data_IF_810758218759
#
_entry.id   IF_810758218759
#
_cell.length_a   1.000
_cell.length_b   1.000
_cell.length_c   1.000
_cell.angle_alpha   90.00
_cell.angle_beta   90.00
_cell.angle_gamma   90.00
#
_symmetry.space_group_name_H-M   'P 1'
#
loop_
_entity.id
_entity.type
_entity.pdbx_description
1 polymer ?
#
# COMPACT_ATOMS: atom_id res chain seq x y z
N UNK A 1 -9.97 9.91 12.03
CA UNK A 1 -9.47 11.63 11.70
C UNK A 1 -9.82 11.93 10.55
N UNK A 2 -10.15 13.33 11.27
CA UNK A 2 -10.38 14.16 9.99
C UNK A 2 -9.38 14.60 9.06
N UNK A 3 -8.26 14.27 9.51
CA UNK A 3 -7.20 14.57 8.94
C UNK A 3 -6.43 13.32 7.46
N UNK A 4 -6.60 12.27 7.87
CA UNK A 4 -6.83 11.22 6.71
C UNK A 4 -7.68 11.29 5.80
N UNK A 5 -8.46 11.98 5.77
CA UNK A 5 -9.66 12.20 5.01
C UNK A 5 -9.97 13.55 4.48
N UNK A 6 -8.51 14.63 4.71
CA UNK A 6 -8.10 15.66 3.69
C UNK A 6 -8.04 15.60 2.56
N UNK A 7 -8.83 16.10 1.50
CA UNK A 7 -8.44 16.06 0.01
C UNK A 7 -7.07 16.99 0.38
N UNK A 8 -5.92 16.68 -0.58
CA UNK A 8 -4.67 16.80 -0.80
C UNK A 8 -4.32 17.48 -2.23
N UNK A 9 -4.12 18.46 -2.59
CA UNK A 9 -4.06 19.05 -3.92
C UNK A 9 -2.97 18.41 -4.41
N UNK A 10 -2.98 17.81 -6.04
CA UNK A 10 -2.08 16.96 -6.42
C UNK A 10 -0.70 17.44 -6.64
N UNK A 11 -0.60 18.57 -6.63
CA UNK A 11 0.26 19.62 -6.46
C UNK A 11 1.54 19.58 -5.78
N UNK A 12 1.32 18.91 -4.08
CA UNK A 12 1.52 18.72 -3.34
C UNK A 12 2.23 17.29 -3.29
N UNK A 13 2.09 16.90 -4.13
CA UNK A 13 2.62 14.93 -4.09
C UNK A 13 3.98 15.34 -4.94
N UNK A 14 4.84 14.54 -4.31
CA UNK A 14 6.13 14.74 -5.07
C UNK A 14 5.92 12.73 -5.94
N UNK A 15 7.02 13.67 -7.25
CA UNK A 15 6.45 11.90 -8.04
C UNK A 15 7.88 10.85 -7.65
N UNK A 16 6.94 9.75 -7.70
CA UNK A 16 8.13 8.41 -7.57
C UNK A 16 8.27 7.74 -8.76
N UNK A 17 8.63 6.07 -8.87
CA UNK A 17 8.75 5.95 -9.57
C UNK A 17 7.66 5.36 -10.71
N UNK A 18 7.70 5.29 -12.15
CA UNK A 18 7.00 4.82 -12.86
C UNK A 18 5.66 5.65 -13.00
N UNK A 19 5.65 6.88 -13.16
CA UNK A 19 4.55 8.21 -12.43
C UNK A 19 3.56 7.65 -11.23
N UNK A 20 4.28 7.05 -10.46
CA UNK A 20 3.15 7.01 -9.16
C UNK A 20 4.08 8.56 -8.63
N UNK A 21 2.82 8.85 -8.29
CA UNK A 21 3.15 10.06 -7.12
C UNK A 21 2.38 9.79 -5.49
N UNK A 22 3.11 10.59 -4.95
CA UNK A 22 3.36 10.13 -3.14
C UNK A 22 3.12 11.24 -2.29
N UNK A 23 2.60 11.07 -1.41
CA UNK A 23 1.91 12.25 -0.29
C UNK A 23 1.80 11.57 1.21
N UNK A 24 3.04 12.02 2.25
CA UNK A 24 3.09 11.77 3.36
C UNK A 24 1.89 12.11 4.50
N UNK A 25 0.83 11.74 4.55
CA UNK A 25 -0.33 12.29 5.52
C UNK A 25 0.53 11.85 7.00
N UNK A 26 1.03 10.83 7.09
CA UNK A 26 1.85 10.94 8.90
C UNK A 26 3.06 10.26 8.20
N UNK A 27 3.98 10.88 8.97
CA UNK A 27 5.25 9.96 8.58
C UNK A 27 5.18 9.21 9.83
N UNK A 28 5.55 8.01 9.79
CA UNK A 28 6.27 7.07 10.78
C UNK A 28 7.26 7.07 11.58
N UNK A 29 7.72 6.75 12.90
CA UNK A 29 8.13 6.61 13.33
C UNK A 29 9.74 5.46 13.69
N UNK A 30 8.87 4.43 13.20
CA UNK A 30 9.56 3.06 13.42
C UNK A 30 10.43 2.85 11.77
N UNK A 31 10.95 1.14 12.12
CA UNK A 31 11.55 0.74 11.32
C UNK A 31 10.99 1.00 9.59
N UNK A 32 12.04 1.17 8.56
CA UNK A 32 11.99 1.63 7.37
C UNK A 32 11.54 0.12 6.44
N UNK A 33 10.46 0.21 5.94
CA UNK A 33 10.78 -1.05 4.99
C UNK A 33 11.33 -0.57 3.77
N UNK A 34 11.66 -2.08 3.53
CA UNK A 34 12.85 -2.49 2.73
C UNK A 34 12.37 -3.88 2.08
N UNK A 35 13.07 -3.93 0.43
CA UNK A 35 12.66 -5.37 -0.52
C UNK A 35 13.22 -6.02 0.02
N UNK A 36 12.08 -6.95 -0.06
CA UNK A 36 12.35 -8.40 0.85
C UNK A 36 11.65 -8.75 2.40
N UNK A 37 11.21 -7.98 3.08
CA UNK A 37 10.55 -7.82 4.01
C UNK A 37 9.23 -8.78 3.79
N UNK A 38 8.61 -8.74 4.76
CA UNK A 38 7.13 -8.75 4.78
C UNK A 38 6.18 -8.12 5.85
N UNK A 39 5.43 -7.83 5.12
CA UNK A 39 4.52 -6.16 5.67
C UNK A 39 3.64 -6.51 6.22
N UNK A 40 2.71 -5.71 7.16
CA UNK A 40 1.22 -5.87 7.05
C UNK A 40 1.09 -4.70 7.19
N UNK A 41 -0.09 -4.91 6.54
CA UNK A 41 -0.69 -3.03 6.44
C UNK A 41 -2.12 -3.25 6.11
N UNK A 42 -2.45 -1.63 6.52
CA UNK A 42 -3.81 -1.21 6.13
C UNK A 42 -3.95 -0.39 4.48
N UNK A 43 -5.39 -0.50 3.60
CA UNK A 43 -5.27 0.05 2.66
C UNK A 43 -6.55 0.42 2.26
N UNK A 44 -6.73 1.59 1.67
CA UNK A 44 -8.09 2.02 0.83
C UNK A 44 -7.31 1.93 -0.55
N UNK A 45 -8.45 1.76 -1.66
CA UNK A 45 -8.52 1.47 -2.64
C UNK A 45 -9.64 2.47 -3.22
N UNK A 46 -9.39 3.31 -3.60
CA UNK A 46 -10.69 4.52 -4.19
C UNK A 46 -10.29 5.19 -5.56
N UNK A 47 -11.44 5.47 -6.28
CA UNK A 47 -11.55 5.79 -7.57
C UNK A 47 -12.49 6.72 -7.67
N UNK A 48 -12.26 8.05 -7.89
CA UNK A 48 -13.47 9.29 -7.58
C UNK A 48 -13.87 9.63 -6.75
N UNK A 49 -13.15 9.41 -5.49
CA UNK A 49 -13.80 9.27 -4.01
C UNK A 49 -14.57 8.36 -3.41
N UNK A 50 -14.92 7.11 -4.30
CA UNK A 50 -15.52 6.13 -3.90
C UNK A 50 -14.38 5.24 -3.50
N UNK A 51 -14.61 4.10 -2.43
CA UNK A 51 -13.91 3.39 -1.81
C UNK A 51 -14.20 2.22 -2.62
N UNK A 52 -13.49 1.60 -3.15
CA UNK A 52 -13.54 0.17 -3.84
C UNK A 52 -13.32 -0.90 -3.47
N UNK A 53 -12.17 -0.68 -2.68
CA UNK A 53 -11.24 -2.07 -1.91
C UNK A 53 -10.94 -1.32 -0.63
N UNK A 54 -10.65 -2.16 0.35
CA UNK A 54 -10.40 -1.90 2.06
C UNK A 54 -10.13 -2.40 2.92
N UNK A 55 -9.24 -3.04 3.34
CA UNK A 55 -8.80 -3.69 4.65
C UNK A 55 -9.37 -3.88 5.64
N UNK A 56 -9.49 -2.29 5.85
CA UNK A 56 -10.40 -1.61 6.99
C UNK A 56 -11.79 -1.82 7.18
N UNK A 57 -12.40 -2.50 6.13
CA UNK A 57 -13.87 -3.49 6.38
C UNK A 57 -13.64 -4.56 7.45
N UNK A 58 -14.18 -4.59 8.35
CA UNK A 58 -14.45 -6.00 8.73
C UNK A 58 -15.46 -5.64 9.95
N UNK A 59 -15.47 -6.77 10.84
CA UNK A 59 -16.43 -6.94 11.94
C UNK A 59 -15.97 -6.46 13.12
N UNK A 60 -16.68 -6.06 14.17
CA UNK A 60 -16.60 -5.58 15.50
C UNK A 60 -15.51 -4.58 15.47
N UNK A 61 -14.45 -4.04 16.50
CA UNK A 61 -14.09 -2.54 16.50
C UNK A 61 -12.84 -2.27 16.10
N UNK A 62 -12.25 -3.59 15.27
CA UNK A 62 -11.25 -3.63 15.04
C UNK A 62 -10.69 -2.89 13.76
N UNK A 63 -12.10 -3.10 12.92
CA UNK A 63 -12.03 -2.17 11.49
C UNK A 63 -11.45 -3.44 10.44
N UNK A 64 -11.42 -4.97 10.71
CA UNK A 64 -10.77 -5.65 9.42
C UNK A 64 -9.65 -5.98 9.88
N UNK A 65 -9.13 -6.97 9.08
CA UNK A 65 -8.00 -7.68 9.15
C UNK A 65 -7.10 -7.07 8.11
N UNK A 66 -6.15 -6.72 8.95
CA UNK A 66 -4.33 -6.44 7.90
C UNK A 66 -4.27 -6.84 6.97
N UNK A 67 -3.44 -6.54 5.68
CA UNK A 67 -3.23 -7.10 4.68
C UNK A 67 -1.82 -7.49 4.40
N UNK A 68 -0.89 -8.91 4.68
CA UNK A 68 0.47 -8.98 4.28
C UNK A 68 0.73 -9.35 3.23
N UNK A 69 1.84 -8.54 2.99
CA UNK A 69 2.23 -8.98 1.44
C UNK A 69 4.11 -8.91 1.63
N UNK A 70 5.15 -9.56 0.24
CA UNK A 70 6.11 -10.00 0.54
C UNK A 70 6.74 -8.29 -0.66
N UNK A 71 7.69 -7.31 0.49
CA UNK A 71 7.86 -5.81 -0.56
C UNK A 71 9.03 -6.79 -2.04
N UNK A 72 8.72 -5.93 -2.76
CA UNK A 72 9.45 -6.95 -4.09
C UNK A 72 9.01 -8.09 -4.39
N UNK A 73 8.08 -8.76 -4.36
CA UNK A 73 7.68 -9.61 -4.79
C UNK A 73 7.03 -9.50 -6.43
N UNK A 74 7.32 -10.14 -7.21
CA UNK A 74 6.42 -9.62 -8.83
C UNK A 74 4.99 -10.06 -8.92
N UNK A 75 4.22 -8.65 -9.17
CA UNK A 75 2.98 -9.09 -9.34
C UNK A 75 2.53 -10.65 -9.65
N UNK A 76 1.15 -11.29 -8.93
CA UNK A 76 0.67 -12.19 -9.64
C UNK A 76 1.35 -13.65 -8.78
N UNK A 77 2.68 -13.54 -8.36
CA UNK A 77 3.01 -13.74 -7.46
C UNK A 77 2.77 -14.16 -6.03
N UNK A 78 2.73 -15.48 -5.38
CA UNK A 78 2.12 -15.50 -3.92
C UNK A 78 2.92 -14.52 -3.32
N UNK A 79 2.11 -14.16 -2.47
CA UNK A 79 2.37 -12.93 -1.48
C UNK A 79 3.24 -11.76 -1.81
N UNK A 80 2.29 -11.54 -3.46
CA UNK A 80 2.35 -10.39 -3.97
C UNK A 80 1.27 -8.87 -3.62
N UNK A 81 1.93 -7.68 -4.20
CA UNK A 81 0.45 -6.72 -4.00
C UNK A 81 0.35 -6.02 -5.72
N UNK A 82 -0.48 -5.24 -5.83
CA UNK A 82 -0.59 -4.25 -6.87
C UNK A 82 0.57 -3.46 -7.04
N UNK A 83 1.19 -3.16 -8.13
CA UNK A 83 2.79 -3.08 -8.55
C UNK A 83 2.66 -1.26 -7.85
N UNK A 84 1.79 -0.71 -7.98
CA UNK A 84 1.28 0.76 -7.44
C UNK A 84 1.71 0.66 -5.48
N UNK A 85 1.14 -0.71 -5.33
CA UNK A 85 1.32 -0.17 -3.55
C UNK A 85 2.91 -1.02 -2.82
N UNK A 86 3.37 -1.89 -3.95
CA UNK A 86 4.82 -2.75 -4.08
C UNK A 86 5.49 -1.42 -4.17
N UNK A 87 5.22 -0.35 -5.22
CA UNK A 87 6.09 0.48 -5.20
C UNK A 87 6.49 1.69 -4.06
N UNK A 88 5.09 2.14 -3.87
CA UNK A 88 4.85 3.21 -2.94
C UNK A 88 5.29 2.77 -1.54
N UNK A 89 4.93 1.45 -1.21
CA UNK A 89 5.47 1.67 0.43
C UNK A 89 6.88 1.44 0.88
N UNK A 90 7.74 1.55 -0.40
CA UNK A 90 9.38 1.98 -0.02
C UNK A 90 10.26 2.89 0.36
N UNK A 91 10.12 2.92 1.59
CA UNK A 91 10.72 4.16 2.00
C UNK A 91 10.01 4.61 3.34
N UNK A 92 8.48 3.97 3.31
CA UNK A 92 7.59 4.17 4.27
C UNK A 92 8.40 3.76 5.90
N UNK A 93 8.11 4.46 6.62
CA UNK A 93 8.11 3.32 8.27
C UNK A 93 7.16 3.23 8.62
N UNK A 94 7.31 2.22 10.01
CA UNK A 94 6.31 1.40 10.84
C UNK A 94 5.33 3.01 11.59
N UNK A 95 3.94 2.57 11.35
CA UNK A 95 3.41 3.85 11.82
C UNK A 95 2.93 4.71 11.07
N UNK A 96 3.37 4.81 9.55
CA UNK A 96 3.39 5.96 8.59
C UNK A 96 2.08 5.52 7.96
N UNK A 97 1.28 6.56 7.13
CA UNK A 97 -0.09 7.16 5.89
C UNK A 97 0.61 7.47 5.33
N UNK A 98 0.38 7.06 3.63
CA UNK A 98 1.04 7.47 2.35
C UNK A 98 -0.10 8.12 1.64
N UNK A 99 -0.42 8.66 1.36
CA UNK A 99 -1.59 8.95 -0.05
C UNK A 99 -0.34 8.61 -0.92
N UNK A 100 -0.68 7.62 -2.13
CA UNK A 100 -0.12 7.43 -3.17
C UNK A 100 -1.73 7.91 -4.69
N UNK A 101 -1.45 8.47 -5.38
CA UNK A 101 -2.06 7.89 -6.83
C UNK A 101 -1.38 7.32 -7.54
N UNK A 102 -1.93 6.17 -8.15
CA UNK A 102 -1.73 5.13 -8.73
C UNK A 102 -1.83 5.25 -10.42
N UNK A 103 -1.30 5.28 -11.35
CA UNK A 103 -1.58 5.51 -12.54
C UNK A 103 -2.16 3.72 -12.91
N UNK A 104 -2.78 4.30 -14.16
CA UNK A 104 -3.52 2.91 -14.48
C UNK A 104 -2.47 1.01 -14.60
N UNK A 105 -1.32 1.83 -15.31
CA UNK A 105 -0.14 0.89 -15.44
C UNK A 105 0.61 -0.16 -14.62
N UNK A 106 0.07 0.62 -13.41
CA UNK A 106 0.87 0.07 -11.93
C UNK A 106 -0.26 -0.68 -11.01
N UNK A 107 -1.58 -0.62 -11.57
CA UNK A 107 -2.82 -1.39 -11.12
C UNK A 107 -3.39 -1.80 -11.67
N UNK A 108 -4.97 -1.47 -12.77
CA UNK A 108 -5.42 -2.67 -13.49
C UNK A 108 -5.77 -2.02 -14.32
N UNK A 109 -4.85 -1.77 -15.50
CA UNK A 109 -4.64 -1.15 -16.71
C UNK A 109 -5.44 -1.19 -17.56
N UNK A 110 -5.68 -1.09 -18.40
CA UNK A 110 -6.49 -0.93 -19.57
C UNK A 110 -7.82 -1.45 -19.66
N UNK A 111 -7.70 -2.83 -18.72
CA UNK A 111 -8.87 -3.58 -18.67
C UNK A 111 -10.02 -3.27 -17.56
N UNK A 112 -9.42 -2.79 -16.30
CA UNK A 112 -10.10 -2.45 -15.22
C UNK A 112 -10.30 -3.42 -14.15
N UNK A 113 -10.75 -3.77 -13.10
CA UNK A 113 -11.94 -4.68 -12.40
C UNK A 113 -12.92 -4.23 -11.83
N UNK A 114 -13.93 -5.23 -12.11
CA UNK A 114 -14.96 -4.99 -11.79
C UNK A 114 -15.39 -3.52 -11.91
N UNK A 115 -15.93 -2.23 -10.75
CA UNK A 115 -16.69 -0.98 -11.25
C UNK A 115 -15.82 -0.08 -11.67
N UNK A 116 -14.31 -0.71 -11.60
CA UNK A 116 -12.81 0.17 -11.73
C UNK A 116 -12.82 0.50 -13.37
N UNK A 117 -12.41 1.41 -13.85
CA UNK A 117 -13.00 1.35 -15.63
C UNK A 117 -11.16 0.94 -15.79
N UNK A 118 -11.28 0.58 -17.14
CA UNK A 118 -9.58 0.78 -17.93
C UNK A 118 -9.04 1.61 -17.72
N UNK A 119 -7.93 2.21 -17.41
CA UNK A 119 -7.38 3.46 -17.49
C UNK A 119 -7.44 4.24 -16.43
N UNK A 120 -7.97 4.15 -15.10
CA UNK A 120 -8.18 4.34 -14.11
C UNK A 120 -7.15 4.95 -13.56
N UNK A 121 -6.62 6.07 -12.84
CA UNK A 121 -5.75 6.20 -11.73
C UNK A 121 -6.18 6.22 -10.33
N UNK A 122 -5.60 5.47 -9.47
CA UNK A 122 -6.33 5.15 -8.18
C UNK A 122 -5.93 6.13 -6.92
N UNK A 123 -6.60 6.25 -6.35
CA UNK A 123 -5.99 6.81 -5.07
C UNK A 123 -5.80 6.07 -3.70
N UNK A 124 -4.63 5.63 -3.55
CA UNK A 124 -4.98 4.38 -2.26
C UNK A 124 -3.83 5.15 -1.13
N UNK A 125 -4.74 4.93 0.16
CA UNK A 125 -4.47 5.49 1.27
C UNK A 125 -3.84 4.07 1.94
N UNK A 126 -2.10 3.87 2.49
CA UNK A 126 -1.53 2.91 2.77
C UNK A 126 -0.52 3.36 3.78
N UNK A 127 -1.16 2.11 5.08
CA UNK A 127 -0.97 2.31 6.20
C UNK A 127 -0.05 1.20 6.60
N UNK A 128 1.29 1.25 7.20
CA UNK A 128 2.38 0.22 7.57
C UNK A 128 1.76 0.17 8.78
N UNK A 129 1.28 -1.19 9.29
CA UNK A 129 1.11 -1.56 10.91
C UNK A 129 2.69 -2.09 11.22
N UNK A 130 3.21 -3.01 10.64
CA UNK A 130 4.31 -3.48 10.99
C UNK A 130 4.91 -4.45 9.79
N UNK A 131 6.29 -4.67 10.20
CA UNK A 131 7.01 -5.56 9.04
C UNK A 131 7.59 -6.73 10.24
N UNK A 132 7.08 -8.14 9.56
CA UNK A 132 7.28 -9.11 10.10
C UNK A 132 8.66 -9.32 10.38
N UNK A 133 9.12 -9.55 11.09
CA UNK A 133 10.98 -10.03 10.90
C UNK A 133 11.08 -11.92 11.31
N UNK A 134 11.54 -12.50 10.90
CA UNK A 134 11.42 -14.03 10.40
C UNK A 134 11.98 -14.66 12.06
N UNK A 135 11.54 -15.35 13.06
CA UNK A 135 12.17 -15.97 13.63
C UNK A 135 13.51 -16.86 13.25
N UNK A 136 13.28 -17.17 12.57
CA UNK A 136 15.01 -17.77 11.68
C UNK A 136 15.35 -17.09 11.18
N UNK A 137 15.35 -15.68 11.01
CA UNK A 137 15.76 -14.77 9.82
C UNK A 137 14.76 -14.84 9.36
N UNK A 138 13.31 -14.89 8.12
CA UNK A 138 12.65 -14.77 7.83
C UNK A 138 13.01 -14.74 6.56
N UNK A 139 13.28 -15.48 7.26
CA UNK A 139 13.08 -16.49 6.51
C UNK A 139 13.77 -16.88 6.49
N UNK A 140 12.70 -16.69 6.72
CA UNK A 140 13.49 -17.15 6.69
C UNK A 140 13.59 -17.53 6.89
N UNK A 141 13.84 -17.95 6.62
CA UNK A 141 14.08 -18.28 7.02
C UNK A 141 14.44 -18.94 7.27
N UNK A 142 13.44 -18.91 6.54
CA UNK A 142 14.50 -19.39 7.34
C UNK A 142 15.19 -19.59 7.42
N UNK A 143 14.90 -19.90 7.30
CA UNK A 143 15.30 -20.21 7.50
C UNK A 143 16.18 -19.99 7.50
N UNK A 144 15.62 -19.97 8.16
CA UNK A 144 16.39 -20.23 8.25
C UNK A 144 16.64 -20.32 8.43
N UNK A 145 16.18 -20.41 8.37
CA UNK A 145 16.98 -20.51 8.03
C UNK A 145 17.06 -20.59 8.04
#
# INVERSE_FOLDING_TARGET
MARRRKKIPESEFREGPSGLKLYDIIEGTGAEVQTGQRVAVHYDVKFRNVTFITSRQGLGVTGGTPVGFNVGTPYGESGSTLPGIDLGIRGMRVGGLRRLLVPPELAYGDKGVGEIPGGATLTVDLEVLSIKTSPLGYRTKLVEG
#
